data_IF_883691858944
#
_entry.id   IF_883691858944
#
_cell.length_a   1.000
_cell.length_b   1.000
_cell.length_c   1.000
_cell.angle_alpha   90.00
_cell.angle_beta   90.00
_cell.angle_gamma   90.00
#
_symmetry.space_group_name_H-M   'P 1'
#
loop_
_entity.id
_entity.type
_entity.pdbx_description
1 polymer ?
#
# COMPACT_ATOMS: atom_id res chain seq x y z
N UNK A 1 6.08 -16.51 19.38
CA UNK A 1 6.32 -15.14 18.89
C UNK A 1 5.31 -14.47 18.95
N UNK A 2 4.93 -12.91 19.46
CA UNK A 2 3.96 -11.84 19.81
C UNK A 2 3.60 -11.55 18.08
N UNK A 3 2.53 -11.70 17.34
CA UNK A 3 2.47 -10.99 15.93
C UNK A 3 1.34 -10.22 15.88
N UNK A 4 1.64 -8.75 15.37
CA UNK A 4 0.61 -8.02 14.95
C UNK A 4 0.52 -7.78 13.47
N UNK A 5 -0.76 -7.59 13.34
CA UNK A 5 -1.45 -7.55 11.74
C UNK A 5 -1.84 -6.04 11.60
N UNK A 6 -1.19 -4.99 10.84
CA UNK A 6 -2.00 -3.90 10.83
C UNK A 6 -3.25 -3.97 9.40
N UNK A 7 -4.31 -3.82 9.41
CA UNK A 7 -5.52 -3.08 8.53
C UNK A 7 -6.54 -4.30 8.97
N UNK A 8 -7.42 -4.10 8.31
CA UNK A 8 -9.00 -4.56 8.60
C UNK A 8 -10.03 -5.08 7.21
N UNK A 9 -9.35 -5.40 6.33
CA UNK A 9 -9.80 -6.54 5.30
C UNK A 9 -9.87 -7.49 5.20
N UNK A 10 -10.35 -8.09 4.18
CA UNK A 10 -10.33 -9.75 3.72
C UNK A 10 -8.79 -9.55 3.64
N UNK A 11 -7.72 -9.36 3.14
CA UNK A 11 -6.31 -9.67 3.19
C UNK A 11 -6.18 -10.15 4.32
N UNK A 12 -6.31 -9.07 5.45
CA UNK A 12 -5.57 -9.40 6.76
C UNK A 12 -6.64 -10.44 7.70
N UNK A 13 -7.16 -10.51 7.04
CA UNK A 13 -8.48 -11.67 7.82
C UNK A 13 -7.29 -12.91 7.39
N UNK A 14 -7.47 -13.08 6.02
CA UNK A 14 -6.37 -14.30 5.18
C UNK A 14 -4.73 -14.73 5.48
N UNK A 15 -3.99 -13.04 6.33
CA UNK A 15 -2.93 -13.08 6.84
C UNK A 15 -2.95 -13.39 8.26
N UNK A 16 -4.10 -13.29 9.42
CA UNK A 16 -4.00 -13.37 10.63
C UNK A 16 -4.65 -15.07 10.47
N UNK A 17 -5.35 -15.63 9.65
CA UNK A 17 -5.87 -16.72 9.25
C UNK A 17 -4.94 -17.98 9.46
N UNK A 18 -4.16 -17.35 8.22
CA UNK A 18 -2.22 -18.17 7.70
C UNK A 18 -1.63 -18.45 9.18
N UNK A 19 -1.47 -16.89 9.21
CA UNK A 19 -0.16 -17.19 10.41
C UNK A 19 -0.70 -17.98 12.08
N UNK A 20 -2.02 -17.62 12.20
CA UNK A 20 -2.59 -18.45 13.01
C UNK A 20 -2.38 -19.83 13.17
N UNK A 21 -2.00 -20.51 12.07
CA UNK A 21 -2.14 -22.02 11.96
C UNK A 21 -0.47 -22.02 12.17
N UNK A 22 0.30 -21.32 12.54
CA UNK A 22 1.97 -21.31 12.85
C UNK A 22 2.08 -21.84 13.90
N UNK A 23 2.55 -22.98 14.72
CA UNK A 23 2.82 -23.51 16.38
C UNK A 23 3.82 -22.03 16.97
N UNK A 24 4.55 -21.47 16.07
CA UNK A 24 5.55 -20.35 16.42
C UNK A 24 4.76 -19.06 16.78
N UNK A 25 3.63 -19.07 16.79
CA UNK A 25 2.61 -17.81 17.20
C UNK A 25 1.94 -18.06 18.17
N UNK A 26 2.40 -17.29 19.32
CA UNK A 26 2.02 -17.12 20.49
C UNK A 26 0.64 -16.77 21.08
N UNK A 27 0.45 -15.40 20.56
CA UNK A 27 -0.38 -14.00 20.60
C UNK A 27 -0.08 -13.49 19.38
N UNK A 28 -1.68 -13.17 18.72
CA UNK A 28 -1.77 -12.51 17.38
C UNK A 28 -3.00 -12.00 17.64
N UNK A 29 -2.19 -10.59 17.40
CA UNK A 29 -3.44 -9.48 17.50
C UNK A 29 -3.43 -8.50 16.26
N UNK A 30 -4.50 -8.50 16.16
CA UNK A 30 -4.96 -7.01 14.66
C UNK A 30 -4.82 -5.81 15.05
N UNK A 31 -4.87 -4.65 14.28
CA UNK A 31 -5.26 -3.12 14.41
C UNK A 31 -5.81 -2.85 13.26
N UNK A 32 -7.10 -2.07 13.09
CA UNK A 32 -8.26 -2.26 13.94
C UNK A 32 -8.48 -3.37 14.01
N UNK A 33 -8.33 -4.57 12.92
CA UNK A 33 -9.00 -5.74 12.80
C UNK A 33 -10.60 -5.88 12.41
N UNK A 34 -11.28 -6.66 12.06
CA UNK A 34 -12.59 -6.65 11.93
C UNK A 34 -13.03 -7.92 12.85
N UNK A 35 -15.03 -7.95 12.41
CA UNK A 35 -15.64 -9.04 13.43
C UNK A 35 -14.99 -10.35 13.11
N UNK A 36 -14.40 -10.39 12.00
CA UNK A 36 -13.83 -12.25 11.28
C UNK A 36 -12.61 -12.49 11.95
N UNK A 37 -12.15 -11.65 11.94
CA UNK A 37 -10.31 -11.57 12.63
C UNK A 37 -10.90 -11.61 14.30
N UNK A 38 -11.37 -11.53 14.99
CA UNK A 38 -12.18 -11.18 16.28
C UNK A 38 -12.28 -12.83 16.39
N UNK A 39 -12.76 -13.66 15.46
CA UNK A 39 -12.99 -14.96 15.80
C UNK A 39 -11.48 -15.71 16.17
N UNK A 40 -10.62 -15.79 15.62
CA UNK A 40 -9.09 -16.05 15.42
C UNK A 40 -8.07 -14.72 16.29
N UNK A 41 -8.15 -13.83 16.38
CA UNK A 41 -7.13 -13.09 16.91
C UNK A 41 -7.95 -11.64 17.78
N UNK A 42 -6.81 -10.98 18.86
CA UNK A 42 -7.59 -10.43 19.38
C UNK A 42 -7.25 -8.75 18.42
N UNK A 43 -8.38 -8.01 18.73
CA UNK A 43 -8.73 -6.94 17.97
C UNK A 43 -8.52 -5.39 18.66
N UNK A 44 -7.40 -4.82 18.43
CA UNK A 44 -7.20 -3.52 19.11
C UNK A 44 -7.07 -2.28 18.44
N UNK A 45 -8.00 -1.15 18.61
CA UNK A 45 -7.86 0.22 18.09
C UNK A 45 -6.62 0.57 18.02
N UNK A 46 -6.68 1.06 16.81
CA UNK A 46 -5.03 2.01 16.45
C UNK A 46 -4.83 2.89 15.61
N UNK A 47 -4.34 3.93 15.07
CA UNK A 47 -4.00 4.61 14.06
C UNK A 47 -2.88 3.87 13.67
N UNK A 48 -3.54 3.43 12.44
CA UNK A 48 -2.31 2.31 11.94
C UNK A 48 -1.26 2.87 11.00
N UNK A 49 -1.45 4.11 10.55
CA UNK A 49 -0.89 5.19 10.16
C UNK A 49 0.52 5.98 10.60
N UNK A 50 0.00 5.83 12.34
CA UNK A 50 0.74 6.55 12.99
C UNK A 50 2.23 5.37 13.65
N UNK A 51 3.02 5.93 12.88
CA UNK A 51 4.50 4.35 13.13
C UNK A 51 5.35 4.97 14.05
N UNK A 52 4.87 6.25 15.33
CA UNK A 52 5.69 5.72 16.09
C UNK A 52 4.71 5.14 17.55
N UNK A 53 3.01 5.32 17.49
CA UNK A 53 2.29 4.88 18.10
C UNK A 53 2.48 3.17 18.54
N UNK A 54 2.36 2.90 16.53
CA UNK A 54 2.66 1.31 16.41
C UNK A 54 3.68 0.37 17.14
N UNK A 55 4.96 1.18 17.00
CA UNK A 55 5.98 0.94 17.89
C UNK A 55 5.92 1.05 19.26
N UNK A 56 5.21 2.40 19.99
CA UNK A 56 5.09 2.38 21.16
C UNK A 56 4.21 0.95 21.50
N UNK A 57 2.87 0.47 20.87
CA UNK A 57 2.24 -0.72 21.19
C UNK A 57 2.99 -1.69 20.89
N UNK A 58 3.99 -2.02 20.07
CA UNK A 58 4.49 -3.50 19.63
C UNK A 58 5.46 -3.48 21.09
N UNK A 59 6.03 -2.19 21.76
CA UNK A 59 7.35 -2.80 22.63
C UNK A 59 6.64 -2.63 23.67
N UNK A 60 5.43 -2.41 24.35
CA UNK A 60 4.31 -2.37 25.03
C UNK A 60 3.86 -3.67 25.22
N UNK A 61 3.72 -4.07 24.14
CA UNK A 61 2.76 -5.93 23.94
C UNK A 61 4.13 -6.53 23.46
N UNK A 62 5.05 -6.89 23.87
CA UNK A 62 6.57 -7.47 23.27
C UNK A 62 6.06 -8.10 21.96
N UNK A 63 5.61 -7.40 20.84
CA UNK A 63 5.19 -7.64 19.78
C UNK A 63 6.77 -8.16 18.92
N UNK A 64 6.77 -8.93 18.62
CA UNK A 64 8.40 -9.51 17.83
C UNK A 64 8.48 -9.50 16.70
N UNK A 65 6.87 -9.23 15.83
CA UNK A 65 6.75 -9.19 14.46
C UNK A 65 5.53 -8.61 13.93
N UNK A 66 5.89 -7.39 13.05
CA UNK A 66 4.58 -7.16 12.62
C UNK A 66 4.46 -6.88 10.88
N UNK A 67 3.62 -7.11 10.71
CA UNK A 67 3.30 -7.78 8.81
C UNK A 67 2.33 -6.52 8.85
N UNK A 68 2.35 -5.11 7.75
CA UNK A 68 1.77 -4.04 7.44
C UNK A 68 1.30 -4.60 6.42
N UNK A 69 -0.53 -4.85 6.17
CA UNK A 69 -1.46 -5.31 5.12
C UNK A 69 -2.13 -3.67 4.39
N UNK A 70 -2.35 -2.36 4.78
CA UNK A 70 -2.69 -1.46 3.93
C UNK A 70 -1.18 -1.02 3.01
N UNK A 71 -1.53 -0.66 1.77
CA UNK A 71 -0.69 0.66 1.27
C UNK A 71 -0.28 2.15 2.04
N UNK A 72 -1.62 2.59 2.58
CA UNK A 72 -1.39 3.62 3.41
C UNK A 72 -0.37 3.73 4.27
N UNK A 73 -0.31 2.45 5.02
CA UNK A 73 0.73 2.31 6.27
C UNK A 73 2.32 2.40 5.77
N UNK A 74 2.19 1.81 4.34
CA UNK A 74 3.77 1.47 4.02
C UNK A 74 4.05 2.75 3.49
N UNK A 75 3.06 3.48 3.15
CA UNK A 75 3.27 5.22 2.18
C UNK A 75 3.52 6.06 3.45
N UNK A 76 3.22 6.19 4.45
CA UNK A 76 3.48 7.19 5.92
C UNK A 76 4.88 6.62 6.43
N UNK A 77 5.12 5.62 5.46
CA UNK A 77 6.76 4.98 6.52
C UNK A 77 6.55 4.12 7.56
N UNK A 78 5.64 3.29 8.37
CA UNK A 78 5.36 2.89 9.68
C UNK A 78 6.37 1.53 9.31
N UNK A 79 6.44 1.29 8.23
CA UNK A 79 7.76 0.50 8.27
C UNK A 79 8.91 0.66 8.76
N UNK A 80 9.28 1.83 8.20
CA UNK A 80 10.76 2.54 8.75
C UNK A 80 10.79 2.73 10.33
N UNK A 81 9.58 3.24 10.94
CA UNK A 81 9.05 3.61 12.44
C UNK A 81 9.88 2.03 13.12
N UNK A 82 9.16 1.01 12.74
CA UNK A 82 9.40 -0.18 13.35
C UNK A 82 10.25 -0.68 13.29
N UNK A 83 11.27 -0.43 12.14
CA UNK A 83 12.83 -1.16 12.26
C UNK A 83 13.63 -0.13 12.75
N UNK A 84 13.63 1.19 12.77
CA UNK A 84 14.22 2.06 13.78
C UNK A 84 13.73 1.76 15.09
N UNK A 85 12.58 0.98 15.82
CA UNK A 85 12.04 0.42 16.73
C UNK A 85 12.86 -0.48 17.17
N UNK A 86 13.65 -1.87 16.05
CA UNK A 86 14.03 -3.10 16.20
C UNK A 86 13.28 -4.06 16.26
N UNK A 87 12.20 -3.65 15.47
CA UNK A 87 10.86 -4.29 15.46
C UNK A 87 10.87 -5.57 13.88
N UNK A 88 10.98 -6.50 13.68
CA UNK A 88 10.62 -7.19 12.88
C UNK A 88 9.69 -6.67 12.13
N UNK A 89 9.66 -6.56 11.13
CA UNK A 89 8.67 -5.91 9.97
C UNK A 89 8.73 -6.62 8.44
N UNK A 90 7.80 -6.86 8.19
CA UNK A 90 7.16 -7.34 7.10
C UNK A 90 6.92 -6.26 6.01
N UNK A 91 7.09 -5.60 5.51
CA UNK A 91 6.04 -3.78 4.58
C UNK A 91 7.82 -3.53 3.78
N UNK A 92 7.35 -2.82 2.69
CA UNK A 92 8.70 -1.75 2.68
C UNK A 92 9.29 -0.86 3.45
N UNK A 93 10.04 0.18 3.42
CA UNK A 93 10.23 1.39 3.66
C UNK A 93 9.45 2.24 2.80
N UNK A 94 9.33 3.40 3.44
CA UNK A 94 8.37 4.52 2.48
C UNK A 94 8.95 4.51 1.24
N UNK A 95 10.52 4.75 1.28
CA UNK A 95 10.88 5.00 0.00
C UNK A 95 10.69 3.92 -1.32
N UNK A 96 11.02 2.64 -0.38
CA UNK A 96 10.32 1.21 -1.24
C UNK A 96 9.07 1.73 -2.05
N UNK A 97 8.21 2.08 -1.30
CA UNK A 97 6.82 1.84 -0.87
C UNK A 97 6.19 2.72 -2.22
N UNK A 98 7.38 3.86 -2.91
CA UNK A 98 7.33 5.02 -3.88
C UNK A 98 6.67 4.13 -5.25
N UNK A 99 7.39 2.66 -5.68
CA UNK A 99 6.91 1.91 -6.27
C UNK A 99 5.64 1.23 -6.53
N UNK A 100 4.64 2.04 -5.63
CA UNK A 100 3.23 1.66 -5.58
C UNK A 100 2.98 3.35 -5.71
N UNK A 101 3.34 3.98 -4.24
CA UNK A 101 2.50 5.24 -4.17
C UNK A 101 2.92 6.00 -5.18
N UNK A 102 4.03 6.50 -6.25
CA UNK A 102 3.83 7.16 -7.42
C UNK A 102 4.21 6.07 -8.33
N UNK A 103 2.73 6.23 -9.36
CA UNK A 103 3.08 5.45 -10.74
C UNK A 103 4.48 5.94 -11.62
N UNK A 104 4.13 7.48 -11.63
CA UNK A 104 5.57 8.01 -12.64
C UNK A 104 6.91 7.30 -11.82
N UNK A 105 7.09 7.54 -10.48
CA UNK A 105 8.42 6.85 -9.88
C UNK A 105 8.81 5.02 -10.64
N UNK A 106 7.51 4.53 -10.24
CA UNK A 106 7.43 2.89 -11.31
C UNK A 106 7.96 3.19 -12.44
N UNK A 107 7.05 3.84 -13.18
CA UNK A 107 7.49 3.70 -14.56
C UNK A 107 8.97 4.32 -15.22
N UNK A 108 9.47 5.42 -14.49
CA UNK A 108 11.05 6.01 -14.31
C UNK A 108 12.00 4.62 -13.78
N UNK A 109 11.71 3.30 -13.17
CA UNK A 109 12.74 2.76 -12.23
C UNK A 109 11.89 1.45 -13.40
N UNK A 110 11.03 1.20 -14.43
CA UNK A 110 10.97 0.51 -15.60
C UNK A 110 12.19 0.50 -16.41
N UNK A 111 11.79 2.51 -16.86
CA UNK A 111 13.01 2.65 -18.14
C UNK A 111 14.71 2.55 -17.68
N UNK A 112 14.82 3.10 -16.38
CA UNK A 112 15.92 2.51 -15.91
C UNK A 112 16.49 1.29 -15.89
N UNK A 113 15.54 0.36 -15.50
CA UNK A 113 16.29 -1.02 -15.58
C UNK A 113 15.87 -1.93 -16.75
N UNK A 114 15.28 -1.28 -17.87
CA UNK A 114 14.65 -1.94 -18.54
C UNK A 114 13.39 -3.02 -18.30
N UNK A 115 12.96 -2.37 -17.57
CA UNK A 115 11.67 -3.85 -17.27
C UNK A 115 11.03 -2.87 -18.36
N UNK A 116 10.09 -4.26 -19.28
CA UNK A 116 9.09 -4.02 -20.20
C UNK A 116 7.48 -3.39 -19.99
N UNK A 117 7.14 -2.26 -19.84
CA UNK A 117 6.23 -1.48 -19.65
C UNK A 117 5.80 -0.66 -20.65
N UNK A 118 4.21 -0.37 -20.69
CA UNK A 118 3.48 0.61 -21.60
C UNK A 118 3.96 1.78 -21.59
N UNK A 119 4.20 2.44 -23.12
CA UNK A 119 4.53 3.65 -23.82
C UNK A 119 3.57 4.81 -22.53
N UNK A 120 4.49 5.19 -22.03
CA UNK A 120 3.73 6.64 -21.17
C UNK A 120 4.69 7.96 -21.38
N UNK A 121 3.31 8.96 -20.61
CA UNK A 121 4.06 10.37 -20.67
C UNK A 121 3.54 10.96 -19.58
N UNK A 122 3.58 11.80 -18.72
CA UNK A 122 3.36 12.62 -17.51
C UNK A 122 3.40 14.05 -17.54
N UNK A 123 1.99 14.24 -16.76
CA UNK A 123 1.99 16.22 -16.75
C UNK A 123 1.58 16.17 -15.53
N UNK A 124 1.78 17.79 -15.42
CA UNK A 124 0.83 18.14 -14.35
C UNK A 124 0.17 19.75 -14.91
N UNK A 125 0.44 19.93 -15.87
CA UNK A 125 0.06 20.79 -16.98
C UNK A 125 -1.33 19.79 -17.65
N UNK A 126 -2.52 20.39 -17.54
CA UNK A 126 -3.78 19.64 -17.91
C UNK A 126 -4.17 20.05 -20.01
N UNK A 127 -3.25 21.66 -20.30
CA UNK A 127 -3.18 21.68 -21.60
C UNK A 127 -2.23 20.75 -22.25
N UNK A 128 -1.25 20.25 -21.69
CA UNK A 128 -0.05 19.74 -22.05
C UNK A 128 -0.52 18.29 -21.81
N UNK A 129 -1.49 17.91 -21.09
CA UNK A 129 -1.81 16.33 -21.66
C UNK A 129 -3.06 16.55 -21.94
N UNK A 130 -3.98 17.13 -22.40
CA UNK A 130 -4.80 17.35 -23.23
C UNK A 130 -4.08 16.99 -24.90
N UNK A 131 -3.71 18.03 -24.84
CA UNK A 131 -2.54 18.06 -26.26
C UNK A 131 -1.42 16.37 -26.85
N UNK A 132 -1.61 15.87 -25.87
CA UNK A 132 -0.83 14.43 -25.66
C UNK A 132 -1.75 13.25 -26.02
N UNK A 133 -3.28 13.53 -25.23
CA UNK A 133 -3.96 12.59 -25.86
C UNK A 133 -4.61 12.71 -27.18
N UNK A 134 -5.01 14.05 -27.57
CA UNK A 134 -5.39 14.19 -28.89
C UNK A 134 -4.54 13.79 -30.22
N UNK A 135 -2.71 14.15 -29.86
CA UNK A 135 -1.71 13.79 -30.71
C UNK A 135 -1.76 12.03 -31.05
N UNK A 136 -2.17 11.19 -29.78
CA UNK A 136 -1.84 9.76 -29.61
C UNK A 136 -3.15 9.03 -30.23
N UNK A 137 -4.28 10.04 -29.83
CA UNK A 137 -5.42 9.37 -29.84
C UNK A 137 -6.10 8.01 -28.92
N UNK A 138 -6.93 7.38 -29.56
CA UNK A 138 -7.54 5.91 -28.61
C UNK A 138 -7.07 4.88 -28.95
N UNK A 139 -7.73 4.35 -28.65
CA UNK A 139 -7.84 3.66 -26.62
C UNK A 139 -6.80 4.03 -26.10
N UNK A 140 -6.33 4.60 -25.00
CA UNK A 140 -5.80 5.66 -24.13
C UNK A 140 -6.02 5.21 -22.54
N UNK A 141 -5.12 5.13 -21.62
CA UNK A 141 -5.49 4.82 -20.42
C UNK A 141 -4.74 5.80 -19.44
N UNK A 142 -5.20 6.83 -18.97
CA UNK A 142 -5.35 8.05 -17.67
C UNK A 142 -5.26 7.58 -16.42
N UNK A 143 -4.21 7.75 -15.61
CA UNK A 143 -3.82 7.49 -14.88
C UNK A 143 -3.59 8.64 -13.33
N UNK A 144 -4.29 8.91 -12.49
CA UNK A 144 -3.51 10.00 -11.23
C UNK A 144 -2.21 9.15 -10.58
N UNK A 145 -1.21 9.85 -10.48
CA UNK A 145 0.26 9.62 -10.40
C UNK A 145 0.09 9.02 -8.42
N UNK A 146 -0.68 9.11 -7.82
CA UNK A 146 -0.46 8.66 -6.01
C UNK A 146 -1.78 7.66 -6.04
N UNK A 147 -1.82 7.57 -4.85
CA UNK A 147 -2.84 6.75 -4.17
C UNK A 147 -3.94 7.67 -4.44
N UNK A 148 -5.25 6.77 -4.98
CA UNK A 148 -6.39 6.69 -5.70
C UNK A 148 -7.48 5.80 -4.95
N UNK A 149 -7.39 5.48 -4.05
CA UNK A 149 -7.72 4.43 -3.27
C UNK A 149 -8.85 2.98 -4.76
N UNK A 150 -7.77 2.67 -5.49
CA UNK A 150 -8.30 2.10 -6.87
C UNK A 150 -8.98 2.61 -7.74
N UNK A 151 -9.29 4.26 -7.49
CA UNK A 151 -10.33 4.83 -8.14
C UNK A 151 -9.55 5.83 -9.29
N UNK A 152 -8.25 6.04 -9.12
CA UNK A 152 -6.99 6.61 -10.26
C UNK A 152 -7.15 5.81 -11.38
N UNK A 153 -7.50 5.20 -11.82
CA UNK A 153 -7.35 4.68 -13.50
C UNK A 153 -8.54 4.77 -14.06
N UNK A 154 -8.31 5.55 -15.73
CA UNK A 154 -9.60 5.41 -16.61
C UNK A 154 -8.80 4.54 -18.06
N UNK A 155 -9.94 3.78 -18.27
CA UNK A 155 -9.24 3.13 -19.45
C UNK A 155 -10.62 3.57 -20.75
N UNK A 156 -9.74 4.36 -21.10
CA UNK A 156 -10.41 5.69 -22.20
C UNK A 156 -10.63 4.92 -23.70
N UNK A 157 -12.03 4.66 -24.22
CA UNK A 157 -11.91 3.88 -25.38
C UNK A 157 -12.16 5.05 -26.53
N UNK A 158 -12.20 6.12 -26.22
CA UNK A 158 -12.62 7.32 -27.26
C UNK A 158 -11.57 8.56 -26.32
N UNK A 159 -11.26 9.93 -27.32
CA UNK A 159 -10.19 10.72 -27.40
C UNK A 159 -11.37 11.45 -25.88
N UNK A 160 -12.99 11.03 -26.24
CA UNK A 160 -13.50 12.64 -25.23
C UNK A 160 -13.77 11.86 -23.88
N UNK A 161 -13.55 10.38 -23.88
CA UNK A 161 -13.66 9.89 -22.64
C UNK A 161 -12.07 10.73 -21.73
N UNK A 162 -10.99 10.17 -22.55
CA UNK A 162 -9.91 10.20 -22.28
C UNK A 162 -9.75 11.73 -21.46
N UNK A 163 -10.19 12.53 -22.29
CA UNK A 163 -10.12 14.18 -21.60
C UNK A 163 -11.06 14.69 -20.71
N UNK A 164 -12.26 13.82 -20.77
CA UNK A 164 -13.22 13.62 -19.60
C UNK A 164 -12.65 13.37 -18.14
N UNK A 165 -11.43 12.21 -17.91
CA UNK A 165 -11.21 11.60 -17.29
C UNK A 165 -9.74 12.71 -15.97
#
# INVERSE_FOLDING_TARGET
MNILILGSGGREHALAWAVKQNPKCDQLICAPGNAGMAQIADCVTLDINSGSDIAAFCLDNSIGFCIIGPEASLAAGVADHLRMAGILTFGPSAQAARLETSKAFTKEICDASGAPTAAYARFTDAAAAKAYVINQGAPIVVKADGLAAGKGVFVAKTVEEALAA
#
